data_IF_095200564123
#
_entry.id   IF_095200564123
#
_cell.length_a   1.000
_cell.length_b   1.000
_cell.length_c   1.000
_cell.angle_alpha   90.00
_cell.angle_beta   90.00
_cell.angle_gamma   90.00
#
_symmetry.space_group_name_H-M   'P 1'
#
loop_
_entity.id
_entity.type
_entity.pdbx_description
1 polymer ?
#
# COMPACT_ATOMS: atom_id res chain seq x y z
N UNK A 1 11.84 70.86 10.37
CA UNK A 1 10.29 70.68 9.05
C UNK A 1 11.41 70.85 7.90
N UNK A 2 11.95 69.64 6.63
CA UNK A 2 12.48 70.11 5.66
C UNK A 2 12.22 68.23 5.21
N UNK A 3 11.63 67.95 4.13
CA UNK A 3 11.02 66.85 3.83
C UNK A 3 11.81 66.53 2.48
N UNK A 4 12.95 65.77 2.19
CA UNK A 4 13.43 65.41 1.60
C UNK A 4 12.56 64.36 0.35
N UNK A 5 12.20 65.03 -0.58
CA UNK A 5 11.95 63.84 -1.42
C UNK A 5 12.53 63.01 -2.30
N UNK A 6 12.59 61.52 -2.02
CA UNK A 6 13.14 60.72 -2.76
C UNK A 6 12.53 60.64 -4.12
N UNK A 7 13.17 60.75 -5.55
CA UNK A 7 12.66 60.79 -6.55
C UNK A 7 13.36 59.15 -7.08
N UNK A 8 12.15 58.55 -7.45
CA UNK A 8 12.38 57.19 -7.89
C UNK A 8 12.00 57.35 -9.30
N UNK A 9 13.22 56.93 -10.27
CA UNK A 9 13.42 57.04 -11.56
C UNK A 9 13.09 55.84 -12.05
N UNK A 10 11.58 55.72 -12.96
CA UNK A 10 11.10 54.46 -13.90
C UNK A 10 12.27 54.59 -14.85
N UNK A 11 13.20 53.54 -14.90
CA UNK A 11 13.85 52.94 -15.75
C UNK A 11 13.07 52.10 -16.49
N UNK A 12 12.57 52.32 -17.63
CA UNK A 12 11.39 51.47 -18.90
C UNK A 12 13.11 50.52 -19.34
N UNK A 13 12.93 49.31 -18.89
CA UNK A 13 13.45 48.15 -20.13
C UNK A 13 12.64 47.92 -20.72
N UNK A 14 12.41 48.10 -22.15
CA UNK A 14 11.66 47.19 -23.38
C UNK A 14 12.32 45.99 -23.11
N UNK A 15 12.63 44.90 -22.73
CA UNK A 15 13.24 43.85 -23.72
C UNK A 15 11.63 43.36 -24.34
N UNK A 16 11.64 43.62 -25.44
CA UNK A 16 10.59 43.14 -27.01
C UNK A 16 10.96 41.37 -26.70
N UNK A 17 9.35 40.95 -26.18
CA UNK A 17 9.03 39.55 -26.50
C UNK A 17 9.32 39.15 -28.09
N UNK A 18 10.10 37.87 -28.22
CA UNK A 18 9.85 37.53 -29.40
C UNK A 18 8.23 37.00 -29.92
N UNK A 19 8.23 36.89 -31.75
CA UNK A 19 6.81 36.43 -31.44
C UNK A 19 6.45 35.31 -31.23
N UNK A 20 5.53 35.53 -30.36
CA UNK A 20 4.65 33.83 -30.27
C UNK A 20 4.12 33.36 -31.23
N UNK A 21 4.65 32.16 -32.54
CA UNK A 21 4.13 31.80 -32.93
C UNK A 21 4.78 30.54 -33.00
N UNK A 22 5.01 29.64 -32.27
CA UNK A 22 4.90 28.10 -31.79
C UNK A 22 3.93 27.81 -30.47
N UNK A 23 3.58 26.89 -31.11
CA UNK A 23 2.35 26.05 -30.00
C UNK A 23 3.85 24.98 -29.72
N UNK A 24 4.46 25.14 -28.42
CA UNK A 24 5.17 24.39 -27.82
C UNK A 24 3.92 23.46 -27.55
N UNK A 25 4.23 22.33 -28.77
CA UNK A 25 3.38 20.47 -27.68
C UNK A 25 4.69 19.93 -26.96
N UNK A 26 4.42 20.70 -25.92
CA UNK A 26 5.04 20.19 -24.29
C UNK A 26 4.66 18.46 -24.29
N UNK A 27 5.29 18.06 -25.61
CA UNK A 27 5.53 16.40 -25.21
C UNK A 27 5.93 15.95 -23.84
N UNK A 28 4.87 16.62 -23.11
CA UNK A 28 5.95 15.65 -21.68
C UNK A 28 6.13 14.17 -21.61
N UNK A 29 7.33 13.96 -21.75
CA UNK A 29 7.36 12.50 -22.03
C UNK A 29 6.58 11.46 -20.69
N UNK A 30 5.88 10.77 -21.00
CA UNK A 30 4.85 9.81 -20.61
C UNK A 30 5.70 9.01 -20.65
N UNK A 31 7.17 8.74 -19.66
CA UNK A 31 7.74 7.73 -19.11
C UNK A 31 6.32 6.99 -18.08
N UNK A 32 5.49 6.43 -17.75
CA UNK A 32 5.11 6.44 -16.82
C UNK A 32 5.83 6.02 -15.68
N UNK A 33 6.06 6.17 -14.28
CA UNK A 33 6.89 6.47 -13.28
C UNK A 33 6.85 4.49 -13.58
N UNK A 34 7.82 3.89 -13.61
CA UNK A 34 8.02 2.81 -13.79
C UNK A 34 6.96 2.41 -12.50
N UNK A 35 5.58 1.79 -13.05
CA UNK A 35 4.31 1.41 -12.04
C UNK A 35 5.12 -0.06 -11.37
N UNK A 36 5.88 0.53 -10.01
CA UNK A 36 6.63 -0.55 -9.15
C UNK A 36 5.48 -2.00 -9.14
N UNK A 37 5.80 -3.26 -9.97
CA UNK A 37 5.14 -4.22 -10.02
C UNK A 37 4.50 -4.56 -8.52
N UNK A 38 3.48 -4.64 -8.52
CA UNK A 38 3.17 -5.56 -7.02
C UNK A 38 4.12 -6.74 -6.65
N UNK A 39 5.08 -7.03 -7.00
CA UNK A 39 5.81 -8.36 -7.05
C UNK A 39 7.18 -7.76 -6.01
N UNK A 40 7.41 -6.67 -5.83
CA UNK A 40 8.75 -6.57 -5.09
C UNK A 40 8.28 -6.76 -3.82
N UNK A 41 9.20 -7.79 -2.57
CA UNK A 41 8.30 -7.37 -1.19
C UNK A 41 7.95 -6.32 -0.23
N UNK A 42 8.80 -5.09 -0.73
CA UNK A 42 8.60 -3.80 -0.32
C UNK A 42 8.27 -3.00 -0.62
N UNK A 43 7.33 -3.33 -1.43
CA UNK A 43 6.74 -1.81 -2.69
C UNK A 43 5.94 -1.27 -1.43
N UNK A 44 5.26 -1.89 -0.42
CA UNK A 44 4.22 -1.35 0.75
C UNK A 44 5.36 0.04 1.08
N UNK A 45 6.49 -0.49 1.92
CA UNK A 45 7.62 0.56 2.61
C UNK A 45 7.96 1.39 1.23
N UNK A 46 8.38 0.69 -0.18
CA UNK A 46 8.56 2.56 -1.29
C UNK A 46 7.50 2.85 -0.94
N UNK A 47 6.03 2.79 -1.09
CA UNK A 47 5.02 3.95 -1.01
C UNK A 47 5.17 4.67 -0.32
N UNK A 48 5.15 3.95 1.16
CA UNK A 48 5.36 4.69 2.85
C UNK A 48 6.45 5.63 2.65
N UNK A 49 7.23 5.16 2.34
CA UNK A 49 8.78 6.58 2.18
C UNK A 49 8.57 7.38 0.75
N UNK A 50 7.78 7.42 -0.30
CA UNK A 50 7.67 7.91 -1.43
C UNK A 50 6.13 9.28 -0.66
N UNK A 51 5.03 8.95 -0.22
CA UNK A 51 4.19 9.59 0.66
C UNK A 51 5.00 10.04 1.80
N UNK A 52 6.11 9.92 3.07
CA UNK A 52 6.43 10.52 3.88
C UNK A 52 7.47 11.51 3.12
N UNK A 53 8.20 11.24 2.12
CA UNK A 53 9.27 12.16 1.84
C UNK A 53 8.55 13.04 0.89
N UNK A 54 7.00 13.15 0.28
CA UNK A 54 6.60 14.18 -0.51
C UNK A 54 6.26 14.66 0.60
N UNK A 55 6.06 14.47 1.66
CA UNK A 55 5.62 15.30 2.95
C UNK A 55 6.45 16.11 3.77
N UNK A 56 7.55 16.09 3.42
CA UNK A 56 9.08 16.99 4.21
C UNK A 56 9.44 17.72 3.10
N UNK A 57 8.62 17.94 1.75
CA UNK A 57 8.39 19.13 1.24
C UNK A 57 6.64 19.53 1.01
N UNK A 58 6.42 20.43 1.54
CA UNK A 58 5.39 20.91 1.29
C UNK A 58 5.18 21.66 -0.08
N UNK A 59 3.84 21.99 -0.39
CA UNK A 59 3.70 22.65 -2.33
C UNK A 59 3.53 24.00 -1.34
N UNK A 60 3.81 24.98 -2.39
CA UNK A 60 3.84 26.07 -2.48
C UNK A 60 3.07 27.41 -3.52
N UNK A 61 1.59 27.36 -3.05
CA UNK A 61 1.25 28.48 -4.70
C UNK A 61 1.83 29.79 -4.72
N UNK A 62 2.10 30.30 -5.58
CA UNK A 62 2.52 31.94 -5.73
C UNK A 62 1.02 32.26 -6.90
N UNK A 63 0.70 33.38 -6.71
CA UNK A 63 -0.33 34.26 -7.27
C UNK A 63 0.11 35.36 -7.46
N UNK A 64 1.20 35.70 -9.07
CA UNK A 64 1.84 36.35 -9.14
C UNK A 64 1.51 37.20 -10.49
N UNK A 65 1.20 38.83 -10.89
CA UNK A 65 1.34 38.93 -12.53
C UNK A 65 0.19 38.12 -13.13
N UNK A 66 -0.84 37.27 -12.75
CA UNK A 66 -1.42 36.90 -13.72
C UNK A 66 -0.72 35.03 -13.43
N UNK A 67 0.06 34.74 -13.38
CA UNK A 67 1.10 33.53 -13.32
C UNK A 67 0.71 33.10 -12.07
N UNK A 68 0.13 31.77 -11.88
CA UNK A 68 -0.78 30.89 -10.72
C UNK A 68 0.29 29.71 -10.64
N UNK A 69 1.30 29.49 -10.21
CA UNK A 69 2.06 28.42 -9.84
C UNK A 69 2.12 27.78 -8.90
N UNK A 70 2.28 26.24 -8.89
CA UNK A 70 2.57 25.55 -7.61
C UNK A 70 4.19 25.08 -7.30
N UNK A 71 4.66 25.06 -6.82
CA UNK A 71 6.14 25.24 -6.27
C UNK A 71 6.23 23.85 -5.37
N UNK A 72 7.79 23.20 -5.18
CA UNK A 72 7.94 22.40 -3.99
C UNK A 72 8.31 23.65 -3.60
N UNK A 73 8.27 23.37 -1.76
CA UNK A 73 8.64 24.73 -1.17
C UNK A 73 10.55 24.82 -1.09
N UNK A 74 10.86 23.44 -1.20
CA UNK A 74 12.30 23.51 -0.81
C UNK A 74 13.20 23.99 -2.33
N UNK A 75 12.73 24.03 -3.26
CA UNK A 75 12.94 25.18 -4.64
C UNK A 75 12.86 26.20 -4.55
N UNK A 76 12.48 27.20 -3.42
CA UNK A 76 12.49 28.17 -3.16
C UNK A 76 13.13 29.02 -2.54
N UNK A 77 13.65 30.04 -2.96
CA UNK A 77 15.06 30.79 -2.47
C UNK A 77 14.92 31.81 -1.88
N UNK A 78 15.63 32.70 -0.91
CA UNK A 78 15.14 33.49 0.13
C UNK A 78 13.89 33.72 0.87
N UNK A 79 13.61 32.33 1.47
CA UNK A 79 11.93 32.34 2.21
C UNK A 79 12.50 33.05 3.21
N UNK A 80 11.45 34.20 3.89
CA UNK A 80 11.00 34.72 4.85
C UNK A 80 9.51 34.32 5.04
N UNK A 81 9.65 34.11 6.78
CA UNK A 81 8.43 33.40 6.95
C UNK A 81 7.79 34.62 8.24
N UNK A 82 7.10 34.67 8.61
CA UNK A 82 6.10 35.18 9.54
C UNK A 82 5.99 34.39 11.48
N UNK A 83 5.49 34.93 12.34
CA UNK A 83 5.64 34.33 13.53
C UNK A 83 4.38 32.90 12.96
N UNK A 84 3.77 33.05 12.20
CA UNK A 84 3.13 31.77 12.42
C UNK A 84 3.11 31.09 11.23
N UNK A 85 4.99 31.00 10.57
CA UNK A 85 5.51 30.26 9.63
C UNK A 85 5.27 30.11 9.01
N UNK A 86 4.00 31.02 8.08
CA UNK A 86 3.58 31.56 6.83
C UNK A 86 4.48 32.00 6.05
N UNK A 87 5.10 31.42 4.52
CA UNK A 87 5.87 32.33 4.02
C UNK A 87 5.51 34.02 3.31
N UNK A 88 6.40 34.83 3.90
CA UNK A 88 5.73 36.14 3.62
C UNK A 88 6.94 36.89 2.62
N UNK A 89 8.02 35.87 2.08
CA UNK A 89 8.17 36.34 0.85
C UNK A 89 9.58 35.73 0.41
N UNK A 90 10.12 35.34 -0.50
CA UNK A 90 10.84 34.40 -1.27
C UNK A 90 11.27 34.89 -2.81
N UNK A 91 11.72 33.89 -3.26
CA UNK A 91 12.19 34.19 -4.82
C UNK A 91 12.45 33.29 -5.40
N UNK A 92 12.39 32.46 -6.22
CA UNK A 92 12.31 31.28 -7.96
C UNK A 92 14.11 31.48 -7.80
N UNK A 93 14.52 30.26 -8.31
CA UNK A 93 15.85 29.87 -8.16
C UNK A 93 15.85 30.44 -9.72
N UNK A 94 17.37 31.02 -10.31
CA UNK A 94 17.79 31.13 -11.20
C UNK A 94 17.48 30.21 -12.73
N UNK A 95 17.59 29.06 -11.85
CA UNK A 95 17.08 27.64 -12.93
C UNK A 95 16.40 26.89 -12.05
N UNK A 96 15.12 26.26 -12.19
CA UNK A 96 14.41 24.48 -11.40
C UNK A 96 15.05 23.66 -12.22
N UNK A 97 14.62 22.69 -11.37
CA UNK A 97 14.53 21.11 -11.86
C UNK A 97 13.27 20.97 -12.14
N UNK A 98 12.87 19.97 -13.12
CA UNK A 98 11.43 20.23 -13.61
C UNK A 98 10.48 19.53 -12.88
N UNK A 99 11.10 18.85 -11.95
CA UNK A 99 10.02 18.43 -10.93
C UNK A 99 10.11 19.27 -9.18
N UNK A 100 10.91 20.85 -9.52
CA UNK A 100 10.60 21.44 -8.59
C UNK A 100 9.36 22.95 -8.92
N UNK A 101 9.13 22.85 -10.64
CA UNK A 101 7.62 23.41 -10.15
C UNK A 101 6.75 22.74 -10.98
N UNK A 102 5.77 22.54 -10.31
CA UNK A 102 4.40 21.07 -10.11
C UNK A 102 3.73 21.87 -11.49
N UNK A 103 3.36 23.02 -11.48
CA UNK A 103 2.29 23.13 -12.03
C UNK A 103 2.04 25.15 -12.33
N UNK A 104 1.59 25.70 -13.83
CA UNK A 104 1.52 26.54 -14.03
C UNK A 104 0.39 27.33 -14.74
N UNK A 105 -0.05 27.93 -14.51
CA UNK A 105 -1.33 28.51 -14.93
C UNK A 105 -1.35 30.14 -15.54
N UNK A 106 -1.48 30.35 -16.89
CA UNK A 106 -1.47 31.49 -16.71
C UNK A 106 -2.91 32.28 -16.71
N UNK A 107 -3.37 32.97 -15.90
CA UNK A 107 -4.53 33.79 -15.58
C UNK A 107 -4.94 35.07 -16.52
N UNK A 108 -6.02 35.35 -17.00
CA UNK A 108 -6.71 36.06 -17.89
C UNK A 108 -6.43 37.59 -16.88
N UNK A 109 -7.06 37.46 -15.71
CA UNK A 109 -7.09 38.46 -14.81
C UNK A 109 -5.85 38.44 -13.52
N UNK A 110 -5.56 39.48 -13.36
CA UNK A 110 -4.49 39.26 -11.80
C UNK A 110 -5.50 39.47 -10.45
N UNK A 111 -6.34 40.06 -10.59
CA UNK A 111 -7.09 40.32 -9.31
C UNK A 111 -8.16 39.36 -9.04
N UNK A 112 -7.88 39.19 -7.98
CA UNK A 112 -9.43 37.79 -7.68
C UNK A 112 -10.92 38.48 -7.49
N UNK A 113 -11.70 37.96 -7.61
CA UNK A 113 -13.03 38.80 -8.36
C UNK A 113 -13.59 39.20 -9.62
N UNK A 114 -12.15 39.15 -10.36
CA UNK A 114 -12.42 40.30 -12.11
C UNK A 114 -13.07 38.81 -13.17
N UNK A 115 -12.24 38.01 -12.56
CA UNK A 115 -12.50 36.96 -13.95
C UNK A 115 -13.20 35.09 -12.97
N UNK A 116 -14.40 35.30 -12.85
CA UNK A 116 -14.94 33.78 -12.46
C UNK A 116 -14.53 32.62 -12.85
N UNK A 117 -13.81 32.54 -13.79
CA UNK A 117 -13.09 31.04 -14.46
C UNK A 117 -11.47 31.09 -13.62
N UNK A 118 -10.46 32.53 -13.44
CA UNK A 118 -9.81 32.31 -12.81
C UNK A 118 -9.74 32.26 -10.94
N UNK A 119 -10.65 32.64 -10.36
CA UNK A 119 -11.29 32.40 -9.40
C UNK A 119 -11.42 31.04 -8.88
N UNK A 120 -12.28 30.35 -9.90
CA UNK A 120 -12.48 29.24 -10.09
C UNK A 120 -11.54 27.98 -10.00
N UNK A 121 -10.07 28.56 -10.80
CA UNK A 121 -8.64 27.98 -10.97
C UNK A 121 -7.76 28.40 -9.53
N UNK A 122 -8.07 29.37 -9.18
CA UNK A 122 -7.22 29.73 -7.85
C UNK A 122 -7.92 28.96 -6.88
N UNK A 123 -9.17 28.58 -6.42
CA UNK A 123 -9.42 27.87 -5.43
C UNK A 123 -9.70 26.44 -5.96
N UNK A 124 -9.57 25.74 -7.11
CA UNK A 124 -9.04 24.41 -6.97
C UNK A 124 -7.43 23.83 -7.54
N UNK A 125 -6.49 25.07 -7.19
CA UNK A 125 -5.23 24.82 -7.15
C UNK A 125 -5.02 24.76 -5.16
N UNK A 126 -5.71 25.94 -4.73
CA UNK A 126 -5.63 25.91 -2.99
C UNK A 126 -6.55 23.99 -2.62
N UNK A 127 -7.68 24.00 -3.38
CA UNK A 127 -8.13 22.81 -2.75
C UNK A 127 -7.18 21.88 -3.16
N UNK A 128 -6.17 21.44 -4.47
CA UNK A 128 -5.67 20.50 -4.06
C UNK A 128 -4.19 20.01 -3.49
N UNK A 129 -3.71 21.68 -2.78
CA UNK A 129 -2.92 21.66 -2.19
C UNK A 129 -3.21 20.93 -0.75
N UNK A 130 -4.29 21.42 -0.16
CA UNK A 130 -4.62 21.54 1.00
C UNK A 130 -5.11 19.72 0.83
N UNK A 131 -6.36 19.15 -0.11
CA UNK A 131 -6.41 18.00 -0.35
C UNK A 131 -4.94 16.84 -0.06
N UNK A 132 -3.92 17.34 -0.69
CA UNK A 132 -2.36 16.21 -0.44
C UNK A 132 -2.15 16.21 0.97
N UNK A 133 -2.27 17.58 1.62
CA UNK A 133 -1.81 18.03 2.91
C UNK A 133 -2.70 16.72 3.73
N UNK A 134 -4.10 17.22 3.90
CA UNK A 134 -5.24 16.23 4.85
C UNK A 134 -5.44 15.05 4.24
N UNK A 135 -4.94 14.37 2.94
CA UNK A 135 -5.09 13.04 2.46
C UNK A 135 -4.10 11.65 2.89
N UNK A 136 -2.79 12.56 2.99
CA UNK A 136 -1.98 11.82 3.63
C UNK A 136 -2.31 10.83 5.21
N UNK A 137 -2.75 11.58 6.06
CA UNK A 137 -2.66 10.21 7.13
C UNK A 137 -3.86 9.42 6.49
N UNK A 138 -4.76 9.39 6.37
CA UNK A 138 -5.75 8.40 5.35
C UNK A 138 -5.08 7.88 4.32
N UNK A 139 -3.98 7.75 3.77
CA UNK A 139 -3.35 7.07 3.06
C UNK A 139 -1.85 6.49 3.53
N UNK A 140 -1.81 7.04 4.95
CA UNK A 140 -0.49 6.05 5.49
C UNK A 140 -1.52 5.20 6.44
N UNK A 141 -2.55 5.53 7.12
CA UNK A 141 -3.29 4.26 7.63
C UNK A 141 -3.78 3.02 6.57
N UNK A 142 -4.03 3.68 5.50
CA UNK A 142 -4.36 2.48 4.53
C UNK A 142 -3.36 1.78 4.33
N UNK A 143 -2.07 2.38 3.89
CA UNK A 143 -0.59 1.36 3.97
C UNK A 143 -0.89 0.48 4.96
N UNK A 144 -0.55 1.38 6.30
CA UNK A 144 -0.58 0.46 7.36
C UNK A 144 -1.57 -0.85 7.40
N UNK A 145 -2.72 -0.45 7.16
CA UNK A 145 -3.65 -1.64 7.21
C UNK A 145 -3.79 -2.62 6.01
N UNK A 146 -3.26 -2.34 4.69
CA UNK A 146 -2.38 -3.43 4.02
C UNK A 146 -1.44 -4.13 4.19
N UNK A 147 -0.62 -3.57 4.87
CA UNK A 147 0.53 -4.43 5.70
C UNK A 147 -0.12 -5.45 6.66
N UNK A 148 -0.88 -4.80 7.72
CA UNK A 148 -1.51 -5.77 8.71
C UNK A 148 -1.52 -6.65 7.82
N UNK A 149 -3.00 -6.87 6.53
CA UNK A 149 -3.16 -7.71 6.18
C UNK A 149 -2.31 -8.89 5.63
N UNK A 150 -1.35 -8.44 4.77
CA UNK A 150 -0.63 -9.41 4.57
C UNK A 150 0.66 -9.74 5.44
N UNK A 151 0.65 -9.26 6.65
CA UNK A 151 1.38 -9.94 8.17
C UNK A 151 0.35 -11.14 8.33
N UNK A 152 -0.52 -10.88 8.35
CA UNK A 152 -1.85 -12.13 8.65
C UNK A 152 -1.92 -12.89 8.03
N UNK A 153 -1.76 -12.87 6.73
CA UNK A 153 -2.03 -13.82 5.36
C UNK A 153 -0.58 -14.56 5.26
N UNK A 154 0.33 -14.28 5.37
CA UNK A 154 2.45 -14.79 5.99
C UNK A 154 2.18 -15.60 7.07
N UNK A 155 1.87 -14.88 8.02
CA UNK A 155 1.52 -15.91 9.79
C UNK A 155 0.24 -17.05 9.57
N UNK A 156 -0.41 -16.72 8.73
CA UNK A 156 -1.36 -18.05 8.16
C UNK A 156 -1.32 -18.91 7.36
N UNK A 157 -0.37 -18.49 5.99
CA UNK A 157 0.39 -19.43 5.53
C UNK A 157 1.61 -18.60 4.94
N UNK A 158 2.88 -19.23 5.48
CA UNK A 158 3.99 -18.82 5.38
C UNK A 158 4.58 -18.90 3.98
N UNK A 159 4.88 -18.14 3.26
CA UNK A 159 5.57 -17.67 1.97
C UNK A 159 4.32 -17.18 0.87
N UNK A 160 3.08 -16.91 1.81
CA UNK A 160 2.26 -16.69 0.46
C UNK A 160 2.03 -15.10 0.02
N UNK A 161 3.13 -14.54 0.44
CA UNK A 161 3.11 -13.00 -0.57
C UNK A 161 4.67 -13.24 -0.91
N UNK A 162 5.37 -13.99 -1.42
CA UNK A 162 6.10 -14.00 -2.61
C UNK A 162 6.06 -14.72 -3.24
N UNK A 163 4.43 -14.84 -3.71
CA UNK A 163 4.11 -15.77 -4.91
C UNK A 163 4.53 -15.13 -5.96
N UNK A 164 5.07 -15.33 -7.23
CA UNK A 164 4.89 -14.64 -8.53
C UNK A 164 3.88 -15.32 -9.00
N UNK A 165 3.37 -14.74 -9.88
CA UNK A 165 2.84 -14.88 -11.36
C UNK A 165 3.51 -16.23 -12.11
N UNK A 166 3.55 -17.21 -12.03
CA UNK A 166 3.38 -18.60 -12.85
C UNK A 166 4.70 -19.09 -12.19
N UNK A 167 4.89 -18.97 -11.67
CA UNK A 167 5.92 -19.63 -10.38
C UNK A 167 5.00 -20.66 -9.59
N UNK A 168 5.39 -22.20 -9.67
CA UNK A 168 4.61 -23.12 -9.00
C UNK A 168 4.96 -23.01 -7.44
N UNK A 169 3.86 -22.79 -6.57
CA UNK A 169 3.95 -23.06 -5.25
C UNK A 169 3.29 -23.83 -4.56
N UNK A 170 4.44 -24.62 -3.88
CA UNK A 170 3.61 -25.66 -2.82
C UNK A 170 3.52 -25.12 -1.09
N UNK A 171 2.06 -25.45 -0.95
CA UNK A 171 1.49 -25.03 0.64
C UNK A 171 0.86 -26.24 0.88
N UNK A 172 1.60 -26.28 2.18
CA UNK A 172 0.62 -27.57 2.52
C UNK A 172 -0.48 -27.02 3.16
N UNK A 173 -1.87 -27.51 3.05
CA UNK A 173 -2.93 -27.69 3.87
C UNK A 173 -3.06 -28.61 4.55
N UNK A 174 -4.13 -28.70 5.49
CA UNK A 174 -4.54 -29.57 6.41
C UNK A 174 -6.03 -29.98 6.01
N UNK A 175 -6.18 -31.69 5.68
CA UNK A 175 -7.33 -31.86 5.95
C UNK A 175 -8.14 -32.47 6.56
N UNK A 176 -8.95 -32.50 7.28
CA UNK A 176 -9.50 -32.98 8.23
C UNK A 176 -10.67 -34.06 7.36
N UNK A 177 -10.49 -35.69 7.51
CA UNK A 177 -11.49 -36.91 6.54
C UNK A 177 -11.81 -38.19 8.11
N UNK A 178 -12.60 -38.78 7.58
CA UNK A 178 -12.80 -39.56 8.52
C UNK A 178 -12.18 -40.79 7.64
N UNK A 179 -11.32 -41.95 8.05
CA UNK A 179 -10.51 -42.44 7.88
C UNK A 179 -11.49 -44.14 6.87
N UNK A 180 -12.39 -44.55 7.52
CA UNK A 180 -13.23 -45.45 6.61
C UNK A 180 -13.45 -44.68 5.34
N UNK A 181 -14.23 -43.79 5.03
CA UNK A 181 -15.22 -43.51 3.95
C UNK A 181 -14.04 -42.81 3.33
N UNK A 182 -12.78 -42.27 3.37
CA UNK A 182 -11.81 -41.14 2.96
C UNK A 182 -12.48 -40.14 2.69
N UNK A 183 -13.61 -39.45 3.33
CA UNK A 183 -14.47 -38.10 3.14
C UNK A 183 -13.73 -37.23 3.34
N UNK A 184 -13.17 -35.98 2.73
CA UNK A 184 -12.61 -35.09 2.99
C UNK A 184 -13.84 -34.45 3.66
N UNK A 185 -13.77 -33.65 5.24
CA UNK A 185 -14.95 -32.87 5.93
C UNK A 185 -14.25 -31.20 6.28
N UNK A 186 -13.25 -31.07 6.12
CA UNK A 186 -12.84 -29.88 5.95
C UNK A 186 -11.35 -29.49 5.40
N UNK A 187 -11.04 -28.34 4.63
CA UNK A 187 -9.51 -28.11 4.27
C UNK A 187 -9.12 -26.85 5.48
N UNK A 188 -7.84 -26.66 5.63
CA UNK A 188 -7.16 -25.72 6.74
C UNK A 188 -6.12 -25.32 6.59
N UNK A 189 -5.63 -24.18 6.43
CA UNK A 189 -4.20 -23.52 6.52
C UNK A 189 -3.51 -24.12 7.70
N UNK A 190 -4.21 -24.68 8.80
CA UNK A 190 -3.19 -24.66 9.62
C UNK A 190 -4.11 -26.19 10.44
N UNK A 191 -3.01 -26.95 10.80
CA UNK A 191 -3.48 -28.03 11.71
C UNK A 191 -3.66 -28.29 12.70
N UNK A 192 -3.82 -26.71 13.66
CA UNK A 192 -4.72 -26.84 14.71
C UNK A 192 -6.06 -26.81 14.56
N UNK A 193 -6.30 -26.11 13.04
CA UNK A 193 -7.46 -25.94 12.78
C UNK A 193 -8.37 -27.06 12.39
N UNK A 194 -7.83 -27.74 11.68
CA UNK A 194 -8.21 -29.08 11.55
C UNK A 194 -8.15 -29.93 12.47
N UNK A 195 -7.21 -30.04 13.95
CA UNK A 195 -7.55 -31.12 14.83
C UNK A 195 -9.10 -30.54 15.96
N UNK A 196 -9.21 -29.35 16.08
CA UNK A 196 -9.90 -28.29 15.73
C UNK A 196 -11.52 -29.11 15.95
N UNK A 197 -11.52 -29.50 14.60
CA UNK A 197 -12.15 -29.90 13.51
C UNK A 197 -12.75 -31.22 14.26
N UNK A 198 -11.95 -31.96 14.48
CA UNK A 198 -12.11 -33.91 14.01
C UNK A 198 -12.43 -33.67 15.63
N UNK A 199 -11.83 -33.04 16.48
CA UNK A 199 -12.22 -32.97 18.18
C UNK A 199 -13.81 -32.94 18.54
N UNK A 200 -13.98 -31.49 17.62
CA UNK A 200 -15.18 -31.06 17.64
C UNK A 200 -16.27 -32.44 16.97
N UNK A 201 -15.88 -33.04 16.61
CA UNK A 201 -17.26 -33.96 15.64
C UNK A 201 -16.59 -34.67 16.84
N UNK A 202 -15.71 -35.83 16.84
CA UNK A 202 -15.72 -36.95 17.78
C UNK A 202 -16.16 -36.61 19.35
N UNK A 203 -16.16 -35.17 20.14
CA UNK A 203 -17.08 -34.99 20.77
C UNK A 203 -18.66 -34.96 20.69
N UNK A 204 -18.82 -34.95 19.50
CA UNK A 204 -20.25 -34.80 18.87
C UNK A 204 -20.99 -36.58 18.76
N UNK A 205 -19.89 -37.47 18.41
CA UNK A 205 -20.30 -38.63 18.17
C UNK A 205 -20.29 -39.53 19.70
N UNK A 206 -19.26 -39.07 20.74
CA UNK A 206 -18.82 -40.00 21.34
C UNK A 206 -19.64 -39.45 22.23
N UNK A 207 -20.66 -39.69 23.23
CA UNK A 207 -21.53 -39.43 23.92
C UNK A 207 -20.96 -39.99 25.61
N UNK A 208 -19.87 -40.48 25.45
CA UNK A 208 -19.26 -41.18 26.62
C UNK A 208 -18.59 -40.14 27.58
N UNK A 209 -19.13 -39.26 29.03
CA UNK A 209 -18.13 -38.71 29.55
C UNK A 209 -16.94 -38.79 30.34
N UNK A 210 -15.69 -38.27 30.24
CA UNK A 210 -14.49 -38.35 30.90
C UNK A 210 -13.51 -38.98 30.04
N UNK A 211 -13.71 -39.07 28.48
CA UNK A 211 -13.09 -39.42 28.11
C UNK A 211 -11.64 -38.31 27.36
N UNK A 212 -10.55 -38.42 27.14
CA UNK A 212 -9.42 -37.59 26.74
C UNK A 212 -9.12 -37.73 25.54
N UNK A 213 -9.10 -36.44 24.66
CA UNK A 213 -8.51 -37.11 22.71
C UNK A 213 -7.03 -36.56 22.75
N UNK A 214 -6.66 -37.44 22.50
CA UNK A 214 -5.23 -37.21 21.63
C UNK A 214 -4.97 -37.52 20.13
N UNK A 215 -4.31 -36.85 19.55
CA UNK A 215 -3.74 -36.98 18.25
C UNK A 215 -2.64 -37.92 18.43
N UNK A 216 -2.43 -39.01 16.80
CA UNK A 216 -1.56 -39.84 17.11
C UNK A 216 -1.14 -39.81 15.55
N UNK A 217 0.07 -39.53 15.45
CA UNK A 217 0.54 -39.55 13.97
C UNK A 217 0.91 -40.89 13.57
N UNK A 218 0.39 -41.13 12.02
CA UNK A 218 0.68 -42.67 11.76
C UNK A 218 2.26 -42.39 11.65
N UNK A 219 3.38 -41.97 12.12
CA UNK A 219 4.79 -42.07 11.56
C UNK A 219 5.29 -40.97 12.15
N UNK A 220 6.71 -41.09 12.46
CA UNK A 220 7.76 -40.17 12.75
C UNK A 220 8.08 -38.93 11.73
N UNK A 221 7.23 -38.98 10.83
CA UNK A 221 7.38 -37.50 10.11
C UNK A 221 7.02 -36.63 10.37
N UNK A 222 7.32 -35.57 10.03
CA UNK A 222 6.78 -34.41 10.46
C UNK A 222 5.14 -34.05 9.78
N UNK A 223 5.40 -34.55 8.33
CA UNK A 223 4.19 -34.76 7.86
C UNK A 223 3.39 -35.98 7.81
N UNK A 224 3.37 -36.66 8.70
CA UNK A 224 2.33 -37.78 8.78
C UNK A 224 0.91 -37.27 9.02
N UNK A 225 0.32 -38.11 8.74
CA UNK A 225 -1.30 -37.78 8.80
C UNK A 225 -1.74 -38.73 10.24
N UNK A 226 -2.53 -37.98 11.09
CA UNK A 226 -2.83 -37.84 12.42
C UNK A 226 -3.89 -38.57 12.79
N UNK A 227 -4.31 -39.79 13.13
CA UNK A 227 -5.55 -40.11 13.99
C UNK A 227 -5.96 -39.58 15.15
N UNK A 228 -6.55 -39.67 15.40
CA UNK A 228 -7.79 -39.18 16.79
C UNK A 228 -8.20 -40.15 17.09
N UNK A 229 -6.96 -40.38 18.75
CA UNK A 229 -7.90 -41.45 19.41
C UNK A 229 -8.47 -40.75 20.59
N UNK A 230 -9.28 -41.51 21.53
CA UNK A 230 -9.63 -41.06 22.68
C UNK A 230 -9.43 -42.08 23.62
N UNK A 231 -9.10 -41.99 25.03
CA UNK A 231 -8.32 -42.28 26.26
C UNK A 231 -9.55 -42.27 27.59
N UNK A 232 -9.61 -43.59 27.68
CA UNK A 232 -10.53 -43.50 29.03
C UNK A 232 -9.60 -43.64 30.08
N UNK A 233 -10.41 -43.60 31.57
CA UNK A 233 -9.40 -43.81 32.56
C UNK A 233 -8.88 -44.77 33.34
N UNK A 234 -8.91 -46.08 32.15
CA UNK A 234 -8.22 -47.69 32.21
C UNK A 234 -7.09 -47.49 31.36
N UNK A 235 -5.80 -47.93 32.15
CA UNK A 235 -4.61 -48.48 31.41
C UNK A 235 -4.66 -48.73 29.59
N UNK A 236 -5.42 -49.28 29.40
CA UNK A 236 -6.14 -50.37 28.07
C UNK A 236 -7.40 -49.58 27.57
N UNK A 237 -7.95 -48.15 27.89
CA UNK A 237 -9.06 -47.41 27.19
C UNK A 237 -8.60 -46.66 26.18
N UNK A 238 -7.89 -47.11 25.02
CA UNK A 238 -7.75 -46.53 23.84
C UNK A 238 -8.76 -46.99 23.13
N UNK A 239 -9.57 -45.78 22.42
CA UNK A 239 -10.40 -46.31 21.12
C UNK A 239 -10.25 -45.20 20.01
N UNK A 240 -9.74 -45.96 18.79
CA UNK A 240 -9.73 -44.80 17.46
C UNK A 240 -11.26 -44.27 17.10
N UNK A 241 -11.19 -42.71 17.18
CA UNK A 241 -12.43 -42.23 16.41
C UNK A 241 -12.81 -42.10 14.97
N UNK A 242 -11.69 -43.02 13.92
CA UNK A 242 -11.43 -42.99 12.60
C UNK A 242 -11.74 -41.04 12.24
N UNK A 243 -11.05 -40.03 13.17
CA UNK A 243 -11.33 -38.80 12.39
C UNK A 243 -9.68 -38.68 12.75
N UNK A 244 -9.24 -38.02 11.00
CA UNK A 244 -7.61 -38.25 10.67
C UNK A 244 -7.79 -36.98 10.02
N UNK A 245 -5.79 -36.35 10.12
CA UNK A 245 -5.84 -34.89 9.60
C UNK A 245 -4.61 -35.44 8.86
N UNK A 246 -5.06 -34.93 7.96
CA UNK A 246 -3.49 -35.04 6.29
C UNK A 246 -3.26 -33.92 6.09
N UNK A 247 -1.82 -33.81 6.37
CA UNK A 247 -1.69 -32.85 5.32
C UNK A 247 -1.39 -33.04 4.07
N UNK A 248 -2.27 -32.14 3.10
CA UNK A 248 -1.88 -32.24 1.95
C UNK A 248 -1.40 -30.76 0.82
N UNK A 249 -0.21 -31.66 0.01
CA UNK A 249 0.10 -29.94 -0.78
C UNK A 249 -0.71 -29.61 -2.05
N UNK A 250 -0.92 -28.13 -1.93
CA UNK A 250 -1.58 -27.91 -3.09
C UNK A 250 -0.64 -26.72 -3.43
N UNK A 251 -0.30 -27.34 -5.19
CA UNK A 251 0.47 -26.31 -6.23
C UNK A 251 -0.79 -25.25 -6.80
N UNK A 252 -0.04 -23.94 -6.64
CA UNK A 252 -0.59 -23.09 -7.53
C UNK A 252 -0.54 -22.77 -8.64
N UNK A 253 0.28 -24.07 -9.67
CA UNK A 253 0.12 -24.02 -10.98
C UNK A 253 0.16 -25.87 -11.43
N UNK A 254 -0.80 -25.66 -12.43
CA UNK A 254 -0.91 -27.46 -12.91
C UNK A 254 0.35 -27.92 -13.43
N UNK A 255 0.87 -28.68 -13.07
CA UNK A 255 2.46 -29.34 -13.63
C UNK A 255 1.88 -30.92 -14.49
N UNK A 256 1.78 -30.55 -15.67
CA UNK A 256 1.51 -32.27 -16.32
C UNK A 256 2.49 -32.88 -16.16
N UNK A 257 3.93 -32.98 -15.98
CA UNK A 257 4.74 -34.03 -16.22
C UNK A 257 5.07 -34.49 -14.39
N UNK A 258 4.54 -33.64 -13.41
CA UNK A 258 4.57 -33.90 -11.66
C UNK A 258 4.26 -35.51 -11.92
N UNK A 259 3.30 -36.04 -12.47
CA UNK A 259 2.83 -37.50 -12.67
C UNK A 259 3.73 -38.02 -13.18
N UNK A 260 5.04 -38.34 -13.49
CA UNK A 260 5.84 -38.97 -14.47
C UNK A 260 6.88 -39.98 -13.80
N UNK A 261 7.08 -39.29 -12.39
CA UNK A 261 8.35 -39.36 -11.67
C UNK A 261 8.09 -40.27 -9.90
N UNK A 262 6.59 -40.78 -10.19
CA UNK A 262 6.20 -41.75 -8.92
C UNK A 262 5.51 -43.03 -9.80
#
# INVERSE_FOLDING_TARGET
MEVARLSLNPGRRSTARPPMDQENHVTIPHNPPELIQPAHPDWLTAIRDRVQAAHDDPFFVTDCEGDLSVWRQSALTHVTRNSDGEITGWSTPPSYKVTDHILEIELDTWDPGEDPLDDQRRTDIHDLVTARDHDRPCLLAHIDQLQQRLDRAEAALPGITQLAPGEPVKVTIYRTEHSEDLVPLGHYTNRDAARAHGEALAKHDTKQPGLTPGWIPDSGSPDAAEELSVFGPGEDDEDSTGYVVVPVTATSVYEPDAEAED
#
